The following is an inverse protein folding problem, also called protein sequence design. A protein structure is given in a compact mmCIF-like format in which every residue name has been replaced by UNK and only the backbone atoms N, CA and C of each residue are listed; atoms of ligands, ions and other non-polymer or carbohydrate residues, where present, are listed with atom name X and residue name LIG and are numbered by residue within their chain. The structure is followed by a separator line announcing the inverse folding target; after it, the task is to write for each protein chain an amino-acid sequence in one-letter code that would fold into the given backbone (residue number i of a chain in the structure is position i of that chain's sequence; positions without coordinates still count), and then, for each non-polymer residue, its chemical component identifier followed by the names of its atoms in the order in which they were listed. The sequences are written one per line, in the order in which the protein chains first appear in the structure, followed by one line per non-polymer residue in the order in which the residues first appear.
data_IF_233373901166
#
_entry.id   IF_233373901166
#
_cell.length_a   1.000
_cell.length_b   1.000
_cell.length_c   1.000
_cell.angle_alpha   90.00
_cell.angle_beta   90.00
_cell.angle_gamma   90.00
#
_symmetry.space_group_name_H-M   'P 1'
#
loop_
_entity.id
_entity.type
_entity.pdbx_description
1 polymer ?
#
# COMPACT_ATOMS: atom_id res chain seq x y z
N UNK A 1 48.87 3.24 -57.75
CA UNK A 1 49.48 3.06 -56.67
C UNK A 1 49.49 4.32 -56.12
N UNK A 2 48.51 5.09 -55.46
CA UNK A 2 48.30 4.89 -53.97
C UNK A 2 49.06 5.73 -52.89
N UNK A 3 48.18 6.14 -51.89
CA UNK A 3 48.40 7.15 -51.29
C UNK A 3 49.19 7.40 -50.09
N UNK A 4 50.04 8.54 -49.99
CA UNK A 4 50.15 9.63 -49.00
C UNK A 4 49.82 9.15 -47.62
N UNK A 5 50.83 8.71 -46.61
CA UNK A 5 50.72 8.99 -45.10
C UNK A 5 51.46 9.93 -44.80
N UNK A 6 51.16 10.43 -43.68
CA UNK A 6 51.41 11.96 -42.97
C UNK A 6 51.40 11.42 -41.58
N UNK A 7 52.52 11.44 -40.59
CA UNK A 7 52.81 10.92 -39.05
C UNK A 7 51.45 11.40 -38.38
N UNK A 8 50.83 10.97 -37.48
CA UNK A 8 49.48 11.10 -35.88
C UNK A 8 50.68 11.98 -35.29
N UNK A 9 49.77 12.85 -34.97
CA UNK A 9 50.09 13.92 -33.17
C UNK A 9 49.19 13.00 -32.60
N UNK A 10 49.86 13.01 -31.05
CA UNK A 10 49.04 12.76 -30.13
C UNK A 10 47.66 13.34 -29.12
N UNK A 11 46.84 12.08 -29.16
CA UNK A 11 45.47 13.17 -28.35
C UNK A 11 45.70 13.67 -27.44
N UNK A 12 45.52 15.10 -26.76
CA UNK A 12 45.17 15.46 -25.31
C UNK A 12 43.81 14.34 -24.64
N UNK A 13 44.21 13.48 -23.58
CA UNK A 13 43.23 12.93 -22.81
C UNK A 13 42.84 14.80 -22.12
N UNK A 14 41.60 14.96 -22.35
CA UNK A 14 40.99 15.85 -21.74
C UNK A 14 40.17 15.34 -21.04
N UNK A 15 40.71 14.89 -19.43
CA UNK A 15 39.93 15.50 -18.15
C UNK A 15 38.80 16.41 -17.88
N UNK A 16 37.80 15.94 -18.54
CA UNK A 16 36.70 17.06 -17.62
C UNK A 16 35.48 16.16 -17.53
N UNK A 17 35.69 15.51 -16.15
CA UNK A 17 34.21 14.89 -15.31
C UNK A 17 33.45 16.02 -14.69
N UNK A 18 32.72 16.87 -14.66
CA UNK A 18 32.07 17.83 -14.33
C UNK A 18 31.58 17.66 -13.00
N UNK A 19 32.02 18.42 -12.27
CA UNK A 19 31.41 18.37 -10.67
C UNK A 19 30.07 19.26 -10.85
N UNK A 20 28.91 17.32 -10.96
CA UNK A 20 27.66 17.75 -11.28
C UNK A 20 26.88 18.70 -9.85
N UNK A 21 26.75 19.46 -9.63
CA UNK A 21 26.42 20.47 -8.83
C UNK A 21 24.64 19.36 -8.52
N UNK A 22 24.56 18.73 -7.81
CA UNK A 22 23.34 17.99 -7.64
C UNK A 22 22.35 19.57 -6.53
N UNK A 23 21.55 19.98 -7.74
CA UNK A 23 20.90 21.01 -7.21
C UNK A 23 20.00 20.06 -6.83
N UNK A 24 19.44 20.30 -5.38
CA UNK A 24 18.35 20.01 -4.39
C UNK A 24 17.08 20.44 -4.99
N UNK A 25 16.66 19.38 -6.08
CA UNK A 25 14.94 19.89 -6.45
C UNK A 25 14.09 19.02 -4.91
N UNK A 26 13.98 19.90 -4.38
CA UNK A 26 12.48 18.99 -3.26
C UNK A 26 12.05 18.97 -4.24
N UNK A 27 11.52 17.67 -4.78
CA UNK A 27 10.32 17.19 -5.13
C UNK A 27 9.02 17.58 -4.02
N UNK A 28 8.03 18.32 -4.01
CA UNK A 28 7.23 18.48 -3.20
C UNK A 28 6.50 16.89 -3.78
N UNK A 29 6.72 16.29 -2.38
CA UNK A 29 6.04 14.72 -1.55
C UNK A 29 4.53 15.48 -2.11
N UNK A 30 3.66 14.81 -2.70
CA UNK A 30 2.14 15.38 -3.06
C UNK A 30 1.76 14.41 -1.75
N UNK A 31 0.83 15.71 -1.45
CA UNK A 31 -0.39 14.88 -0.30
C UNK A 31 -0.71 13.77 -0.52
N UNK A 32 -0.75 12.20 0.17
CA UNK A 32 -1.07 11.50 -0.23
C UNK A 32 -2.58 11.13 0.38
N UNK A 33 -3.86 11.88 -0.12
CA UNK A 33 -5.11 11.77 -0.53
C UNK A 33 -5.92 12.24 -1.49
N UNK A 34 -5.52 13.00 -2.64
CA UNK A 34 -5.84 12.98 -3.56
C UNK A 34 -5.62 12.27 -5.10
N UNK A 35 -4.12 11.63 -5.34
CA UNK A 35 -3.81 10.93 -6.38
C UNK A 35 -4.36 9.72 -6.37
N UNK A 36 -4.32 9.00 -4.80
CA UNK A 36 -4.67 7.17 -4.76
C UNK A 36 -5.78 7.52 -4.95
N UNK A 37 -6.97 8.49 -3.96
CA UNK A 37 -8.14 8.35 -3.99
C UNK A 37 -8.98 8.38 -5.58
N UNK A 38 -7.97 9.49 -6.21
CA UNK A 38 -8.54 9.55 -8.00
C UNK A 38 -8.72 8.00 -8.42
N UNK A 39 -7.20 7.22 -7.93
CA UNK A 39 -6.84 6.63 -9.06
C UNK A 39 -8.33 5.30 -8.95
N UNK A 40 -8.46 5.60 -7.26
CA UNK A 40 -9.06 4.21 -6.64
C UNK A 40 -10.97 4.23 -7.27
N UNK A 41 -11.53 5.65 -7.25
CA UNK A 41 -12.42 6.39 -7.75
C UNK A 41 -12.74 5.80 -9.28
N UNK A 42 -11.56 5.69 -10.20
CA UNK A 42 -11.65 5.15 -11.31
C UNK A 42 -12.28 3.90 -11.43
N UNK A 43 -12.24 2.69 -10.33
CA UNK A 43 -12.62 1.63 -10.48
C UNK A 43 -14.23 1.52 -9.29
N UNK A 44 -15.01 1.20 -10.25
CA UNK A 44 -16.46 1.41 -9.78
C UNK A 44 -16.62 0.31 -8.39
N UNK A 45 -16.00 -0.31 -8.25
CA UNK A 45 -15.93 -1.61 -6.82
C UNK A 45 -15.38 -0.44 -5.77
N UNK A 46 -14.42 0.10 -5.66
CA UNK A 46 -13.69 1.05 -5.20
C UNK A 46 -14.21 2.01 -4.84
N UNK A 47 -15.25 2.96 -5.96
CA UNK A 47 -15.57 3.95 -5.39
C UNK A 47 -17.22 3.97 -4.63
N UNK A 48 -17.64 2.75 -4.74
CA UNK A 48 -18.89 2.21 -3.78
C UNK A 48 -18.46 1.73 -2.74
N UNK A 49 -17.35 1.42 -2.64
CA UNK A 49 -16.28 1.57 -1.00
C UNK A 49 -16.07 2.67 -0.13
N UNK A 50 -15.41 3.67 -0.98
CA UNK A 50 -15.03 4.79 -1.09
C UNK A 50 -16.17 5.94 -0.41
N UNK A 51 -17.13 5.55 -1.48
CA UNK A 51 -18.31 6.79 -0.96
C UNK A 51 -19.57 6.15 -0.25
N UNK A 52 -19.46 4.85 0.51
CA UNK A 52 -20.42 4.44 1.49
C UNK A 52 -20.60 5.12 2.43
N UNK A 53 -21.64 5.49 2.92
CA UNK A 53 -21.79 6.46 4.48
C UNK A 53 -21.20 5.97 5.44
N UNK A 54 -20.54 7.14 6.34
CA UNK A 54 -19.47 6.98 7.20
C UNK A 54 -18.16 6.14 7.12
N UNK A 55 -17.80 6.24 5.17
CA UNK A 55 -16.07 5.84 5.12
C UNK A 55 -15.48 7.09 5.86
N UNK A 56 -14.70 7.02 6.19
CA UNK A 56 -13.71 8.03 6.95
C UNK A 56 -12.39 7.48 5.87
N UNK A 57 -11.59 8.49 5.50
CA UNK A 57 -10.20 8.13 5.04
C UNK A 57 -9.31 7.83 6.20
N UNK A 58 -8.17 7.27 6.28
CA UNK A 58 -7.32 7.07 6.93
C UNK A 58 -6.07 7.75 6.98
N UNK A 59 -4.67 8.49 7.47
CA UNK A 59 -3.44 8.41 6.79
C UNK A 59 -2.36 7.27 6.84
N UNK A 60 -1.82 6.89 5.91
CA UNK A 60 -1.01 6.10 5.25
C UNK A 60 0.24 6.47 6.00
N UNK A 61 0.80 6.54 7.10
CA UNK A 61 2.45 7.50 7.54
C UNK A 61 3.41 6.75 7.07
N UNK A 62 3.41 5.18 6.96
CA UNK A 62 4.52 4.12 6.17
C UNK A 62 4.61 4.71 5.22
N UNK A 63 3.86 5.25 4.00
CA UNK A 63 3.98 6.00 2.55
C UNK A 63 4.71 7.33 2.60
N UNK A 64 5.13 8.05 3.98
CA UNK A 64 5.64 9.03 3.76
C UNK A 64 7.43 9.05 4.09
N UNK A 65 8.35 9.23 3.11
CA UNK A 65 9.75 9.18 3.97
C UNK A 65 10.35 9.60 4.90
N UNK A 66 10.59 9.31 6.03
CA UNK A 66 10.95 9.54 7.30
C UNK A 66 12.50 9.89 7.17
N UNK A 67 12.83 10.77 8.13
CA UNK A 67 14.69 10.90 8.00
C UNK A 67 15.00 9.79 8.87
N UNK A 68 14.62 9.31 9.71
CA UNK A 68 15.13 7.96 10.38
C UNK A 68 15.20 6.81 9.48
N UNK A 69 14.84 6.66 8.45
CA UNK A 69 14.53 5.95 7.81
C UNK A 69 13.69 5.03 7.44
N UNK A 70 12.87 4.63 8.94
CA UNK A 70 11.94 3.87 9.06
C UNK A 70 10.99 3.92 7.94
N UNK A 71 10.37 2.61 7.57
CA UNK A 71 9.17 2.85 6.76
C UNK A 71 9.34 2.65 5.20
N UNK A 72 10.94 3.23 4.99
CA UNK A 72 11.60 3.31 3.76
C UNK A 72 10.92 1.83 2.19
N UNK A 73 10.55 0.90 3.17
CA UNK A 73 10.28 -0.38 2.41
C UNK A 73 9.00 -0.27 1.37
N UNK A 74 8.47 0.79 2.35
CA UNK A 74 6.64 1.00 1.82
C UNK A 74 6.71 2.56 0.98
N UNK A 75 7.65 3.45 1.95
CA UNK A 75 7.75 4.99 1.72
C UNK A 75 8.39 4.92 0.24
N UNK A 76 9.56 4.09 -0.14
CA UNK A 76 10.31 4.20 -1.42
C UNK A 76 10.65 2.98 -2.10
N UNK A 77 10.86 2.19 -1.32
CA UNK A 77 10.96 0.79 -2.41
C UNK A 77 9.70 0.66 -2.78
N UNK A 78 9.12 -0.10 -2.69
CA UNK A 78 7.77 -0.17 -3.17
C UNK A 78 6.35 0.88 -3.77
N UNK A 79 7.52 2.37 -3.46
CA UNK A 79 6.23 3.53 -4.13
C UNK A 79 6.87 3.92 -4.92
N UNK A 80 6.74 2.84 -6.57
CA UNK A 80 6.99 3.26 -7.91
C UNK A 80 6.28 3.13 -8.49
N UNK A 81 6.26 3.31 -9.50
CA UNK A 81 5.14 3.03 -10.93
C UNK A 81 4.59 1.75 -11.43
N UNK A 82 6.03 0.97 -11.27
CA UNK A 82 6.36 -0.72 -11.32
C UNK A 82 6.03 -1.46 -10.46
N UNK A 83 5.72 -0.86 -9.46
CA UNK A 83 5.44 -1.95 -7.85
C UNK A 83 4.09 -1.44 -7.44
N UNK A 84 4.18 -0.62 -6.23
CA UNK A 84 2.44 0.01 -5.79
C UNK A 84 2.20 1.02 -5.76
N UNK A 85 2.35 1.85 -6.80
CA UNK A 85 1.81 3.01 -7.08
C UNK A 85 1.16 3.99 -6.02
N UNK A 86 -0.24 3.18 -5.69
CA UNK A 86 -0.81 3.67 -5.29
C UNK A 86 -1.95 2.92 -4.13
N UNK A 87 -1.73 3.31 -2.89
CA UNK A 87 -2.42 3.29 -1.62
C UNK A 87 -3.59 4.04 -0.72
N UNK A 88 -4.34 3.15 -0.16
CA UNK A 88 -5.29 4.03 0.68
C UNK A 88 -5.86 3.31 1.55
N UNK A 89 -6.03 3.42 2.74
CA UNK A 89 -6.38 3.34 3.58
C UNK A 89 -7.61 4.39 3.86
N UNK A 90 -8.85 2.96 5.02
CA UNK A 90 -10.01 3.44 4.88
C UNK A 90 -10.77 3.25 5.93
N UNK A 91 -11.27 3.46 7.23
CA UNK A 91 -12.52 2.96 7.58
C UNK A 91 -13.83 3.10 7.22
N UNK A 92 -14.78 1.80 7.25
CA UNK A 92 -16.04 2.02 7.35
C UNK A 92 -17.23 0.96 8.55
N UNK A 93 -18.16 1.47 8.72
CA UNK A 93 -18.47 0.43 9.66
C UNK A 93 -19.24 -0.78 9.07
N UNK A 94 -18.78 -2.03 9.51
CA UNK A 94 -19.32 -3.40 8.84
C UNK A 94 -20.09 -3.72 10.09
N UNK A 95 -22.05 -4.05 9.63
CA UNK A 95 -22.59 -4.56 10.44
C UNK A 95 -22.38 -6.17 10.99
N UNK A 96 -21.76 -6.11 12.37
CA UNK A 96 -21.78 -7.57 13.04
C UNK A 96 -22.80 -8.16 12.35
N UNK A 97 -22.91 -9.01 10.93
CA UNK A 97 -24.19 -9.93 10.89
C UNK A 97 -23.67 -10.61 12.37
N UNK A 98 -24.86 -11.29 13.32
CA UNK A 98 -24.88 -12.05 14.45
C UNK A 98 -24.28 -13.07 13.81
N UNK A 99 -22.93 -13.46 14.28
CA UNK A 99 -21.93 -14.33 14.10
C UNK A 99 -22.69 -15.27 13.56
N UNK A 100 -22.75 -16.23 12.22
CA UNK A 100 -23.21 -17.47 11.95
C UNK A 100 -22.28 -18.05 12.09
N UNK A 101 -23.15 -19.01 13.34
CA UNK A 101 -22.66 -20.08 13.40
C UNK A 101 -21.84 -21.35 12.29
N UNK A 102 -20.96 -21.19 11.56
CA UNK A 102 -19.99 -22.16 10.64
C UNK A 102 -20.40 -23.48 11.83
N UNK A 103 -21.37 -24.08 11.54
CA UNK A 103 -21.08 -25.84 11.91
C UNK A 103 -20.34 -26.46 10.97
N UNK A 104 -19.52 -26.88 12.27
CA UNK A 104 -18.46 -27.73 12.42
C UNK A 104 -18.83 -29.00 12.04
N UNK A 105 -18.59 -30.25 11.04
CA UNK A 105 -19.36 -31.37 11.11
C UNK A 105 -18.33 -31.87 12.16
N UNK A 106 -18.91 -32.92 12.67
CA UNK A 106 -18.23 -34.13 13.75
C UNK A 106 -17.21 -33.72 14.80
N UNK A 107 -17.34 -33.62 16.26
CA UNK A 107 -17.77 -34.92 16.92
C UNK A 107 -18.35 -34.37 18.30
N UNK A 108 -19.45 -35.30 18.99
CA UNK A 108 -19.68 -34.64 19.91
C UNK A 108 -19.31 -34.67 21.32
N UNK A 109 -19.88 -33.41 22.17
CA UNK A 109 -19.63 -34.00 23.34
C UNK A 109 -21.09 -32.98 24.05
N UNK A 110 -22.45 -33.38 25.05
CA UNK A 110 -23.34 -32.88 25.14
C UNK A 110 -22.79 -32.18 26.46
N UNK A 111 -23.35 -30.54 26.30
CA UNK A 111 -23.34 -30.93 28.05
C UNK A 111 -24.43 -29.17 28.03
N UNK A 112 -25.50 -29.57 28.21
CA UNK A 112 -26.28 -28.00 28.19
C UNK A 112 -27.07 -26.95 29.25
N UNK A 113 -25.93 -25.71 28.55
CA UNK A 113 -26.41 -24.54 29.50
C UNK A 113 -27.14 -23.62 28.61
N UNK A 114 -27.67 -22.62 29.84
CA UNK A 114 -28.70 -21.97 28.81
C UNK A 114 -28.56 -20.70 27.86
N UNK A 115 -29.47 -20.72 26.79
CA UNK A 115 -29.52 -19.97 25.96
C UNK A 115 -28.52 -18.25 25.89
N UNK A 116 -27.63 -18.12 24.60
CA UNK A 116 -27.60 -16.56 24.98
C UNK A 116 -28.64 -15.87 24.69
N UNK A 117 -29.29 -14.78 25.65
CA UNK A 117 -30.04 -13.71 24.49
C UNK A 117 -29.73 -13.49 23.12
N UNK A 118 -30.82 -13.27 22.31
CA UNK A 118 -30.70 -12.66 21.38
C UNK A 118 -29.89 -11.44 21.00
N UNK A 119 -29.12 -11.62 19.92
CA UNK A 119 -28.26 -10.49 19.64
C UNK A 119 -29.19 -9.70 19.21
N UNK A 120 -28.54 -7.79 20.41
CA UNK A 120 -29.34 -6.52 20.02
C UNK A 120 -29.28 -5.96 18.48
N UNK A 121 -30.42 -5.32 18.17
CA UNK A 121 -29.81 -4.55 16.88
C UNK A 121 -29.40 -3.30 16.96
N UNK A 122 -28.14 -3.46 16.31
CA UNK A 122 -27.59 -1.85 16.34
C UNK A 122 -25.71 -2.15 16.22
N UNK A 123 -25.11 -2.76 16.65
CA UNK A 123 -24.01 -3.24 17.06
C UNK A 123 -22.86 -2.71 15.68
N UNK A 124 -22.89 -2.27 14.75
CA UNK A 124 -21.64 -2.15 13.86
C UNK A 124 -20.07 -2.06 14.57
N UNK A 125 -19.03 -2.78 13.95
CA UNK A 125 -17.52 -2.98 14.36
C UNK A 125 -17.22 -1.68 13.19
N UNK A 126 -16.44 -1.23 13.44
CA UNK A 126 -15.21 -0.17 12.43
C UNK A 126 -14.82 -1.77 12.46
N UNK A 127 -14.58 -1.56 10.93
CA UNK A 127 -13.59 -2.00 9.97
C UNK A 127 -12.67 -0.99 8.95
N UNK A 128 -11.14 -1.37 9.47
CA UNK A 128 -10.12 -0.91 8.27
C UNK A 128 -10.05 -1.77 7.41
N UNK A 129 -9.82 -0.89 6.14
CA UNK A 129 -9.45 -1.36 4.99
C UNK A 129 -8.62 -0.59 4.38
N UNK A 130 -7.99 -1.73 3.95
CA UNK A 130 -6.41 -0.83 2.69
C UNK A 130 -6.42 -1.42 0.98
N UNK A 131 -6.36 -0.25 0.63
CA UNK A 131 -6.82 -0.57 -1.06
C UNK A 131 -5.02 -0.63 -1.32
N UNK A 132 -4.89 -1.20 -2.37
CA UNK A 132 -3.04 -1.56 -2.66
C UNK A 132 -3.35 -1.48 -4.47
N UNK A 133 -2.82 -0.79 -5.50
CA UNK A 133 -2.55 -1.09 -6.24
C UNK A 133 -1.14 -1.57 -7.12
N UNK A 134 -1.48 -3.29 -7.80
CA UNK A 134 0.08 -3.81 -7.46
C UNK A 134 0.46 -3.59 -9.34
N UNK A 135 1.30 -3.99 -9.30
CA UNK A 135 1.85 -3.28 -10.86
C UNK A 135 3.48 -4.94 -11.16
N UNK A 136 3.46 -5.32 -12.26
CA UNK A 136 4.28 -6.72 -12.54
C UNK A 136 5.31 -6.70 -11.91
N UNK A 137 6.17 -5.79 -11.10
CA UNK A 137 7.32 -5.84 -10.46
C UNK A 137 7.38 -7.02 -9.00
N UNK A 138 6.50 -7.26 -8.83
CA UNK A 138 6.32 -7.92 -7.08
C UNK A 138 6.05 -9.79 -7.18
N UNK A 139 6.07 -10.38 -8.00
CA UNK A 139 5.65 -11.58 -8.47
C UNK A 139 7.07 -12.50 -8.26
N UNK A 140 6.61 -13.57 -7.60
CA UNK A 140 7.34 -14.82 -6.92
C UNK A 140 7.08 -15.91 -8.02
N UNK A 141 6.39 -15.90 -8.93
CA UNK A 141 6.20 -16.96 -10.07
C UNK A 141 4.69 -15.84 -10.96
N UNK A 142 4.90 -16.46 -12.61
CA UNK A 142 4.34 -15.89 -13.61
C UNK A 142 2.84 -15.13 -12.71
N UNK A 143 2.80 -13.76 -12.83
CA UNK A 143 1.05 -13.64 -13.30
C UNK A 143 0.91 -13.98 -11.37
N UNK A 144 1.92 -14.05 -10.37
CA UNK A 144 1.29 -13.96 -9.09
C UNK A 144 2.29 -13.38 -8.10
N UNK A 145 1.90 -12.52 -7.29
CA UNK A 145 2.31 -11.97 -6.15
C UNK A 145 3.05 -13.07 -5.15
N UNK A 146 4.92 -12.17 -4.69
CA UNK A 146 5.15 -12.85 -3.77
C UNK A 146 4.95 -13.01 -2.57
N UNK A 147 4.86 -14.04 -2.04
CA UNK A 147 4.25 -14.47 -0.30
C UNK A 147 4.86 -13.62 0.20
N UNK A 148 6.19 -13.13 -0.05
CA UNK A 148 6.77 -12.21 1.08
C UNK A 148 6.34 -10.65 1.41
N UNK A 149 5.89 -10.37 -0.14
CA UNK A 149 5.15 -9.06 -0.69
C UNK A 149 4.07 -9.38 -0.14
N UNK A 150 2.58 -10.48 -0.09
CA UNK A 150 1.69 -10.24 0.61
C UNK A 150 1.57 -10.33 2.42
N UNK A 151 2.66 -10.82 3.03
CA UNK A 151 2.97 -10.48 3.87
C UNK A 151 2.98 -9.15 4.77
N UNK A 152 4.00 -8.63 3.95
CA UNK A 152 3.91 -7.31 4.14
C UNK A 152 2.88 -6.30 3.93
N UNK A 153 1.95 -6.60 2.89
CA UNK A 153 0.94 -5.79 2.88
C UNK A 153 -0.27 -6.39 3.85
N UNK A 154 -0.51 -7.02 4.72
CA UNK A 154 -0.98 -7.51 5.38
C UNK A 154 -0.52 -6.55 7.02
N UNK A 155 0.69 -6.58 7.06
CA UNK A 155 1.70 -6.31 8.20
C UNK A 155 1.24 -4.80 8.30
N UNK A 156 1.08 -3.89 7.03
CA UNK A 156 0.79 -2.88 6.65
C UNK A 156 -0.58 -2.41 6.77
N UNK A 157 -1.43 -3.06 6.46
CA UNK A 157 -2.39 -3.10 6.69
C UNK A 157 -2.69 -2.85 8.23
N UNK A 158 -2.31 -3.39 8.88
CA UNK A 158 -2.61 -4.02 10.63
C UNK A 158 -2.28 -2.27 11.17
N UNK A 159 -1.26 -1.97 10.68
CA UNK A 159 -0.61 -0.82 11.25
C UNK A 159 -1.52 0.49 10.98
N UNK A 160 -2.10 0.66 9.89
CA UNK A 160 -3.13 1.65 9.83
C UNK A 160 -4.43 1.77 10.78
N UNK A 161 -4.77 0.44 11.63
CA UNK A 161 -5.75 -0.37 12.44
C UNK A 161 -5.39 0.46 13.69
N UNK A 162 -4.45 1.09 14.11
CA UNK A 162 -4.14 1.64 15.27
C UNK A 162 -3.75 3.12 15.54
N UNK A 163 -3.56 3.61 14.52
CA UNK A 163 -3.46 4.91 14.72
C UNK A 163 -4.77 6.05 14.39
N UNK A 164 -6.14 5.24 14.05
CA UNK A 164 -6.91 5.76 14.11
C UNK A 164 -7.60 6.07 15.49
N UNK A 165 -7.38 5.62 16.38
CA UNK A 165 -8.20 5.74 17.93
C UNK A 165 -8.11 6.70 18.70
N UNK A 166 -6.88 8.13 18.38
CA UNK A 166 -6.95 9.29 19.06
C UNK A 166 -7.37 10.38 18.71
N UNK A 167 -9.01 10.23 19.17
CA UNK A 167 -10.20 11.51 18.68
C UNK A 167 -11.03 11.20 19.56
N UNK A 168 -11.25 11.74 20.62
CA UNK A 168 -12.79 11.64 21.76
C UNK A 168 -12.52 12.04 22.55
#
# INVERSE_FOLDING_TARGET
MSEQASPIPPSPLQSQSQLSTTTTTTMPSPAPSSADLTHFLTHPWCAALLSAPNTTLLPTPSRVPKKSTEDSFFAVTLRTGDTIPFMLSFSSPRPVAAASSQASDGVAAASSAPAPAAPAPGTSTEQVSTLFALEAGLNGYPLTAHGGLISALFDEAMEVGDAGGGGG
#
